data_IF_905880022444
#
_entry.id   IF_905880022444
#
_cell.length_a   1.000
_cell.length_b   1.000
_cell.length_c   1.000
_cell.angle_alpha   90.00
_cell.angle_beta   90.00
_cell.angle_gamma   90.00
#
_symmetry.space_group_name_H-M   'P 1'
#
loop_
_entity.id
_entity.type
_entity.pdbx_description
1 polymer ?
#
# COMPACT_ATOMS: atom_id res chain seq x y z
N UNK A 1 40.23 42.48 13.57
CA UNK A 1 39.14 41.55 13.13
C UNK A 1 39.27 40.47 12.10
N UNK A 2 39.86 39.40 12.18
CA UNK A 2 39.26 38.50 10.94
C UNK A 2 38.08 37.88 10.24
N UNK A 3 37.68 38.28 9.26
CA UNK A 3 36.35 38.31 9.12
C UNK A 3 36.13 36.57 9.33
N UNK A 4 34.45 37.09 9.82
CA UNK A 4 34.10 35.36 10.32
C UNK A 4 34.25 34.77 9.05
N UNK A 5 34.76 33.50 9.67
CA UNK A 5 35.19 32.03 8.45
C UNK A 5 33.65 32.07 7.83
N UNK A 6 33.24 31.85 6.90
CA UNK A 6 32.34 31.62 6.14
C UNK A 6 31.56 30.21 6.81
N UNK A 7 30.51 29.99 7.85
CA UNK A 7 30.23 28.44 8.52
C UNK A 7 29.74 27.53 7.87
N UNK A 8 29.51 28.13 6.54
CA UNK A 8 29.58 26.86 5.13
C UNK A 8 30.76 25.49 5.19
N UNK A 9 29.74 24.90 4.78
CA UNK A 9 30.86 23.19 4.58
C UNK A 9 31.56 23.54 2.89
N UNK A 10 32.22 22.86 2.83
CA UNK A 10 33.50 23.26 1.47
C UNK A 10 32.33 22.61 0.33
N UNK A 11 31.83 21.17 0.71
CA UNK A 11 30.78 20.78 -0.23
C UNK A 11 29.51 20.82 -0.48
N UNK A 12 28.66 21.99 -1.29
CA UNK A 12 27.76 22.37 -1.64
C UNK A 12 26.74 22.20 -2.63
N UNK A 13 26.46 21.11 -3.22
CA UNK A 13 25.87 21.09 -4.36
C UNK A 13 23.96 21.26 -4.30
N UNK A 14 24.07 22.42 -5.17
CA UNK A 14 22.48 22.90 -5.31
C UNK A 14 21.65 21.59 -5.00
N UNK A 15 20.08 22.31 -4.25
CA UNK A 15 19.36 20.97 -3.93
C UNK A 15 18.24 21.96 -5.89
N UNK A 16 18.25 20.66 -6.27
CA UNK A 16 17.55 20.47 -7.66
C UNK A 16 15.78 20.60 -7.53
N UNK A 17 15.71 20.66 -8.35
CA UNK A 17 13.92 21.41 -8.09
C UNK A 17 12.75 20.21 -7.60
N UNK A 18 12.66 19.03 -8.37
CA UNK A 18 12.26 17.85 -7.82
C UNK A 18 12.74 16.72 -7.22
N UNK A 19 14.05 17.09 -7.21
CA UNK A 19 15.12 15.90 -5.91
C UNK A 19 14.02 15.73 -3.82
N UNK A 20 14.04 14.84 -3.90
CA UNK A 20 14.18 14.45 -2.46
C UNK A 20 15.10 14.60 -1.64
N UNK A 21 14.46 15.18 -0.53
CA UNK A 21 15.49 15.33 0.55
C UNK A 21 16.52 14.56 0.94
N UNK A 22 16.26 13.13 0.64
CA UNK A 22 17.26 11.83 0.94
C UNK A 22 18.30 11.52 -0.27
N UNK A 23 17.94 12.35 -1.33
CA UNK A 23 18.83 11.99 -2.54
C UNK A 23 20.19 13.21 -2.26
N UNK A 24 19.59 14.27 -1.99
CA UNK A 24 20.43 15.89 -1.92
C UNK A 24 21.21 15.84 -0.62
N UNK A 25 20.81 15.13 0.49
CA UNK A 25 21.35 14.37 1.66
C UNK A 25 22.43 13.88 1.20
N UNK A 26 22.03 12.87 0.83
CA UNK A 26 23.44 11.99 -0.07
C UNK A 26 24.71 12.76 -0.58
N UNK A 27 24.01 13.40 -1.81
CA UNK A 27 25.00 14.53 -2.61
C UNK A 27 25.64 14.84 -1.95
N UNK A 28 25.00 15.76 -0.70
CA UNK A 28 25.79 16.78 0.63
C UNK A 28 26.84 15.71 0.97
N UNK A 29 26.60 14.98 1.03
CA UNK A 29 27.54 13.64 2.17
C UNK A 29 28.69 13.30 1.30
N UNK A 30 28.49 12.65 -0.15
CA UNK A 30 28.89 12.87 -1.36
C UNK A 30 30.19 13.82 -1.90
N UNK A 31 29.84 14.99 -1.41
CA UNK A 31 30.35 16.03 -1.41
C UNK A 31 31.35 16.58 -1.09
N UNK A 32 31.74 16.03 0.46
CA UNK A 32 32.33 16.62 1.47
C UNK A 32 32.85 15.23 2.05
N UNK A 33 32.62 13.96 1.29
CA UNK A 33 33.51 13.16 1.54
C UNK A 33 33.34 12.23 2.36
N UNK A 34 32.09 12.19 2.62
CA UNK A 34 31.07 11.58 3.79
C UNK A 34 30.02 10.42 3.53
N UNK A 35 29.60 9.65 4.01
CA UNK A 35 28.79 8.58 3.35
C UNK A 35 27.51 9.20 4.34
N UNK A 36 26.40 8.88 3.68
CA UNK A 36 25.14 9.70 4.42
C UNK A 36 24.80 9.55 6.34
N UNK A 37 25.52 8.10 5.82
CA UNK A 37 25.33 8.19 7.79
C UNK A 37 26.35 8.35 8.71
N UNK A 38 27.65 8.88 7.88
CA UNK A 38 28.35 9.78 8.63
C UNK A 38 28.04 11.19 8.80
N UNK A 39 27.50 11.90 7.97
CA UNK A 39 26.78 13.02 7.92
C UNK A 39 25.73 13.29 8.93
N UNK A 40 24.83 12.48 8.56
CA UNK A 40 23.67 12.00 9.64
C UNK A 40 24.14 11.94 11.09
N UNK A 41 25.18 12.10 11.59
CA UNK A 41 25.95 11.51 13.02
C UNK A 41 26.45 12.83 13.17
N UNK A 42 26.76 13.85 12.69
CA UNK A 42 27.72 14.74 12.48
C UNK A 42 26.48 15.49 12.51
N UNK A 43 25.50 15.67 12.11
CA UNK A 43 24.51 16.82 12.17
C UNK A 43 23.48 16.75 13.33
N UNK A 44 23.20 15.27 13.49
CA UNK A 44 22.29 14.56 15.05
C UNK A 44 22.47 13.79 15.81
N UNK A 45 23.50 14.24 16.10
CA UNK A 45 24.89 13.50 17.38
C UNK A 45 23.56 12.79 18.21
N UNK A 46 22.82 13.18 18.68
CA UNK A 46 21.69 12.83 19.92
C UNK A 46 20.82 11.66 18.89
N UNK A 47 20.38 11.71 17.33
CA UNK A 47 20.06 10.58 16.76
C UNK A 47 20.52 9.40 16.90
N UNK A 48 19.77 8.30 16.17
CA UNK A 48 19.58 7.04 15.94
C UNK A 48 21.16 6.62 15.53
N UNK A 49 21.82 5.53 14.83
CA UNK A 49 22.94 4.99 14.26
C UNK A 49 22.69 5.51 12.70
N UNK A 50 21.78 5.15 12.37
CA UNK A 50 21.52 5.60 10.73
C UNK A 50 20.62 6.11 10.63
N UNK A 51 20.26 7.28 9.97
CA UNK A 51 19.11 8.07 9.42
C UNK A 51 17.90 6.77 9.09
N UNK A 52 16.76 7.38 9.43
CA UNK A 52 15.31 6.75 8.51
C UNK A 52 15.00 7.31 7.95
N UNK A 53 13.97 7.10 7.25
CA UNK A 53 13.25 7.88 5.62
C UNK A 53 13.18 9.34 5.99
N UNK A 54 14.37 9.96 5.77
CA UNK A 54 14.51 11.56 5.53
C UNK A 54 13.72 12.38 4.88
N UNK A 55 12.79 11.96 4.24
CA UNK A 55 11.66 12.39 3.40
C UNK A 55 10.81 12.35 3.97
N UNK A 56 10.19 11.54 5.18
CA UNK A 56 9.15 11.47 6.41
C UNK A 56 9.59 12.52 7.64
N UNK A 57 10.52 11.82 7.99
CA UNK A 57 11.35 12.10 9.09
C UNK A 57 12.21 13.41 9.57
N UNK A 58 12.59 13.79 8.49
CA UNK A 58 13.11 14.95 8.58
C UNK A 58 12.92 15.79 9.46
N UNK A 59 13.40 16.38 10.62
CA UNK A 59 12.92 17.08 11.60
C UNK A 59 13.31 18.50 11.39
N UNK A 60 12.76 19.88 12.36
CA UNK A 60 13.05 21.09 12.08
C UNK A 60 14.56 21.09 12.80
N UNK A 61 14.80 20.41 13.03
CA UNK A 61 16.94 20.61 13.81
C UNK A 61 17.66 20.06 13.09
N UNK A 62 17.15 18.54 12.26
CA UNK A 62 18.28 18.39 11.04
C UNK A 62 17.81 19.39 10.00
N UNK A 63 17.16 19.70 9.48
CA UNK A 63 16.40 20.64 8.35
C UNK A 63 17.17 22.06 8.79
N UNK A 64 17.30 22.52 9.99
CA UNK A 64 17.99 23.46 10.06
C UNK A 64 19.24 23.36 10.48
N UNK A 65 20.22 22.62 10.56
CA UNK A 65 21.60 22.33 10.00
C UNK A 65 22.01 22.47 8.94
N UNK A 66 21.22 21.40 8.13
CA UNK A 66 21.59 21.14 6.75
C UNK A 66 21.44 22.93 5.83
N UNK A 67 20.27 23.78 6.29
CA UNK A 67 20.28 24.92 6.05
C UNK A 67 21.32 25.88 6.47
N UNK A 68 21.86 25.72 7.53
CA UNK A 68 22.66 26.70 8.49
C UNK A 68 24.09 26.61 8.05
N UNK A 69 24.25 25.20 7.46
CA UNK A 69 25.52 24.60 6.58
C UNK A 69 26.19 24.61 5.16
N UNK A 70 25.03 24.97 4.47
CA UNK A 70 24.92 24.51 2.56
C UNK A 70 24.17 25.97 2.28
N UNK A 71 23.67 26.81 2.63
CA UNK A 71 23.25 27.92 2.71
C UNK A 71 21.90 27.87 1.73
N UNK A 72 21.07 26.40 1.57
CA UNK A 72 19.88 26.19 1.02
C UNK A 72 18.97 26.67 2.33
N UNK A 73 17.71 27.68 1.56
CA UNK A 73 16.58 27.52 2.57
C UNK A 73 15.84 26.90 3.49
N UNK A 74 15.28 27.04 4.38
CA UNK A 74 14.89 25.77 5.20
C UNK A 74 13.54 25.42 4.95
N UNK A 75 12.83 26.26 4.30
CA UNK A 75 11.73 26.00 3.03
C UNK A 75 11.90 24.93 1.90
N UNK A 76 12.89 25.65 1.15
CA UNK A 76 13.24 24.69 0.20
C UNK A 76 13.37 23.13 0.54
N UNK A 77 14.81 23.01 1.49
CA UNK A 77 14.67 21.37 2.47
C UNK A 77 12.95 21.04 2.38
N UNK A 78 12.28 21.95 3.53
CA UNK A 78 10.72 21.58 3.50
C UNK A 78 9.97 20.74 2.78
N UNK A 79 10.16 21.69 1.56
CA UNK A 79 9.38 21.63 0.02
C UNK A 79 10.17 19.69 -0.90
N UNK A 80 11.33 19.50 0.20
CA UNK A 80 12.09 18.45 -0.74
C UNK A 80 11.56 17.02 -0.09
N UNK A 81 11.39 17.53 1.02
CA UNK A 81 10.76 16.05 2.07
C UNK A 81 8.73 15.92 1.58
N UNK A 82 8.13 15.26 2.59
CA UNK A 82 6.63 14.74 2.83
C UNK A 82 5.88 16.26 3.05
N UNK A 83 6.38 16.93 3.54
CA UNK A 83 5.59 18.37 4.01
C UNK A 83 5.24 18.78 3.05
N UNK A 84 6.15 19.01 1.67
CA UNK A 84 5.40 19.41 0.61
C UNK A 84 3.54 19.38 0.33
N UNK A 85 3.04 17.86 0.50
CA UNK A 85 1.99 17.13 0.69
C UNK A 85 1.39 17.28 1.77
N UNK A 86 1.90 17.85 2.37
CA UNK A 86 0.99 18.02 4.08
C UNK A 86 -0.18 19.21 3.80
N UNK A 87 -1.76 18.85 4.24
CA UNK A 87 -3.24 19.12 3.49
C UNK A 87 -3.73 18.67 1.57
N UNK A 88 -2.62 18.08 1.01
CA UNK A 88 -2.72 17.98 -0.20
C UNK A 88 -2.88 16.33 -0.38
N UNK A 89 -1.96 15.55 -0.26
CA UNK A 89 -1.96 14.01 -0.06
C UNK A 89 -2.23 13.39 1.29
N UNK A 90 -2.29 13.78 2.50
CA UNK A 90 -2.40 13.34 3.36
C UNK A 90 -2.75 15.20 4.41
N UNK A 91 -3.91 14.76 5.56
CA UNK A 91 -4.61 15.85 5.93
C UNK A 91 -3.10 16.37 7.35
N UNK A 92 -2.38 15.37 7.54
CA UNK A 92 -1.38 15.25 9.05
C UNK A 92 -0.45 14.11 9.04
N UNK A 93 0.50 14.04 9.35
CA UNK A 93 1.15 13.26 9.93
C UNK A 93 1.94 13.31 10.78
N UNK A 94 1.27 12.32 12.28
CA UNK A 94 1.79 12.29 13.31
C UNK A 94 3.40 11.43 13.54
N UNK A 95 3.68 11.16 12.39
CA UNK A 95 5.12 9.94 12.26
C UNK A 95 4.74 8.33 12.90
N UNK A 96 3.70 8.29 13.20
CA UNK A 96 3.18 7.28 14.27
C UNK A 96 2.32 6.19 12.74
N UNK A 97 1.22 7.20 12.01
CA UNK A 97 0.39 6.17 11.43
C UNK A 97 0.89 6.09 9.99
N UNK A 98 0.59 4.76 9.11
CA UNK A 98 1.09 4.74 7.50
C UNK A 98 0.40 5.99 6.58
N UNK A 99 0.91 6.49 6.45
CA UNK A 99 0.63 7.28 5.30
C UNK A 99 0.46 6.39 4.45
N UNK A 100 -1.09 6.39 3.61
CA UNK A 100 -1.40 5.47 2.21
C UNK A 100 -0.51 5.41 1.17
N UNK A 101 -0.80 6.33 0.49
CA UNK A 101 0.47 7.07 -0.81
C UNK A 101 1.81 7.31 -0.55
N UNK A 102 2.03 7.21 0.63
CA UNK A 102 3.69 7.47 0.82
C UNK A 102 4.18 6.26 1.78
N UNK A 103 4.36 5.35 1.27
CA UNK A 103 4.94 3.99 2.04
C UNK A 103 6.87 4.71 2.50
N UNK A 104 6.90 3.77 3.58
CA UNK A 104 8.43 4.11 4.20
C UNK A 104 9.02 3.52 3.10
N UNK A 105 10.48 4.09 3.19
CA UNK A 105 11.53 3.82 1.80
C UNK A 105 12.94 3.11 2.91
N UNK A 106 13.36 2.27 2.22
CA UNK A 106 15.10 1.23 2.51
C UNK A 106 14.75 0.47 3.59
N UNK A 107 15.44 0.33 4.35
CA UNK A 107 15.08 -0.64 5.91
C UNK A 107 15.52 0.15 6.89
N UNK A 108 14.70 -0.08 7.69
CA UNK A 108 13.74 -0.11 9.16
C UNK A 108 14.22 -1.28 9.85
N UNK A 109 15.48 -1.38 10.74
CA UNK A 109 15.64 -2.66 11.32
C UNK A 109 15.49 -4.08 10.39
N UNK A 110 14.67 -5.04 10.67
CA UNK A 110 14.57 -6.34 9.86
C UNK A 110 13.53 -5.53 8.82
N UNK A 111 12.91 -4.92 8.99
CA UNK A 111 11.91 -4.34 7.66
C UNK A 111 12.73 -4.00 6.70
N UNK A 112 11.70 -4.09 5.69
CA UNK A 112 12.23 -4.16 3.93
C UNK A 112 11.06 -3.12 3.46
N UNK A 113 11.18 -1.59 3.38
CA UNK A 113 10.55 -0.73 2.89
C UNK A 113 10.69 -0.38 1.48
N UNK A 114 9.69 -0.43 0.96
CA UNK A 114 9.72 -0.36 -0.58
C UNK A 114 9.41 1.03 -1.32
N UNK A 115 9.30 2.08 -0.39
CA UNK A 115 8.57 3.52 -0.71
C UNK A 115 9.35 4.21 -1.77
N UNK A 116 11.17 3.84 -1.64
CA UNK A 116 11.51 4.45 -2.89
C UNK A 116 11.26 3.48 -3.95
N UNK A 117 11.06 4.74 -4.91
CA UNK A 117 10.78 4.19 -6.64
C UNK A 117 11.92 4.77 -7.20
N UNK A 118 12.32 4.25 -8.76
CA UNK A 118 13.40 4.68 -9.19
C UNK A 118 13.06 4.59 -10.73
N UNK A 119 13.61 5.72 -12.07
CA UNK A 119 13.70 5.58 -13.48
C UNK A 119 15.26 4.90 -13.52
N UNK A 120 15.46 4.06 -14.27
CA UNK A 120 16.96 4.06 -14.36
C UNK A 120 17.24 4.47 -15.43
N UNK A 121 16.40 4.93 -16.89
CA UNK A 121 16.30 5.96 -17.99
C UNK A 121 16.82 7.57 -17.21
N UNK A 122 16.14 7.57 -16.71
CA UNK A 122 15.91 9.27 -16.21
C UNK A 122 17.40 9.06 -15.14
N UNK A 123 17.42 8.23 -14.58
CA UNK A 123 18.96 8.84 -13.51
C UNK A 123 20.56 8.43 -14.66
N UNK A 124 19.86 7.59 -15.55
CA UNK A 124 20.81 7.50 -16.85
C UNK A 124 21.48 8.59 -17.93
N UNK A 125 20.44 9.64 -17.71
CA UNK A 125 20.01 10.72 -18.79
C UNK A 125 20.20 12.08 -17.63
N UNK A 126 20.28 11.60 -16.86
CA UNK A 126 20.20 13.42 -15.84
C UNK A 126 21.60 13.36 -15.76
N UNK A 127 21.99 14.67 -15.85
CA UNK A 127 23.49 15.71 -15.82
C UNK A 127 23.51 15.26 -14.36
N UNK A 128 22.98 15.21 -13.44
CA UNK A 128 23.67 15.20 -11.90
C UNK A 128 22.18 13.60 -11.43
N UNK A 129 22.75 12.67 -11.83
CA UNK A 129 21.78 11.49 -11.18
C UNK A 129 21.29 11.56 -9.97
N UNK A 130 19.92 11.95 -9.49
CA UNK A 130 18.78 12.16 -8.37
C UNK A 130 17.44 11.78 -8.29
N UNK A 131 17.60 11.06 -7.07
CA UNK A 131 16.04 10.52 -6.47
C UNK A 131 14.90 11.79 -6.71
N UNK A 132 13.78 11.41 -7.53
CA UNK A 132 12.66 12.44 -7.21
C UNK A 132 11.97 12.54 -5.80
N UNK A 133 11.45 13.34 -5.91
CA UNK A 133 10.11 13.51 -4.58
C UNK A 133 9.31 12.68 -5.31
N UNK A 134 8.81 12.61 -6.13
CA UNK A 134 7.27 12.03 -6.62
C UNK A 134 7.94 10.72 -6.56
N UNK A 135 8.58 10.13 -6.92
CA UNK A 135 8.60 8.85 -7.03
C UNK A 135 8.75 7.99 -5.92
N UNK A 136 8.12 9.31 -4.56
CA UNK A 136 7.78 8.54 -3.54
C UNK A 136 6.32 8.36 -3.14
N UNK A 137 5.36 8.54 -4.35
CA UNK A 137 4.08 9.11 -3.95
C UNK A 137 3.65 7.39 -5.18
N UNK A 138 3.05 6.36 -4.21
CA UNK A 138 2.82 4.87 -4.62
C UNK A 138 1.61 5.22 -5.76
N UNK A 139 0.89 6.29 -6.05
CA UNK A 139 0.34 5.73 -7.24
C UNK A 139 0.72 5.98 -8.66
N UNK A 140 2.19 6.51 -8.35
CA UNK A 140 3.08 7.06 -9.91
C UNK A 140 3.42 5.39 -10.03
N UNK A 141 2.99 4.74 -11.04
CA UNK A 141 4.01 3.52 -10.70
C UNK A 141 4.56 3.15 -12.05
N UNK A 142 4.76 4.23 -13.57
CA UNK A 142 5.72 4.56 -14.64
C UNK A 142 5.95 5.56 -14.58
N UNK A 143 7.51 5.82 -15.33
CA UNK A 143 7.57 6.77 -15.39
C UNK A 143 6.92 7.80 -16.20
N UNK A 144 6.56 9.27 -15.90
CA UNK A 144 5.63 9.61 -16.79
C UNK A 144 6.42 10.35 -17.87
N UNK A 145 7.96 10.14 -18.40
CA UNK A 145 8.73 10.42 -19.31
C UNK A 145 9.47 9.44 -19.89
N UNK A 146 9.51 8.37 -19.62
CA UNK A 146 9.96 7.14 -20.45
C UNK A 146 9.17 5.35 -20.49
N UNK A 147 7.55 5.84 -19.63
CA UNK A 147 6.65 4.99 -20.09
C UNK A 147 6.60 3.88 -19.13
N UNK A 148 8.09 3.26 -18.77
CA UNK A 148 8.32 2.00 -18.45
C UNK A 148 8.08 2.12 -16.89
N UNK A 149 7.30 0.75 -16.10
CA UNK A 149 7.38 1.00 -14.79
C UNK A 149 8.54 1.10 -13.90
N UNK A 150 7.93 2.08 -12.90
CA UNK A 150 9.37 2.68 -11.73
C UNK A 150 9.66 1.00 -11.11
N UNK A 151 11.11 1.36 -10.79
CA UNK A 151 11.50 0.43 -9.69
C UNK A 151 11.41 0.32 -7.99
N UNK A 152 10.84 -0.49 -7.72
CA UNK A 152 11.01 0.06 -6.13
C UNK A 152 11.85 -1.48 -5.26
N UNK A 153 12.76 -1.52 -6.25
CA UNK A 153 13.61 -3.07 -5.46
C UNK A 153 14.66 -2.97 -6.66
N UNK A 154 15.86 -3.49 -6.25
CA UNK A 154 17.22 -3.84 -6.99
C UNK A 154 16.74 -5.41 -7.74
N UNK A 155 16.73 -5.18 -9.11
CA UNK A 155 16.43 -6.29 -9.61
C UNK A 155 17.25 -7.32 -9.43
N UNK A 156 19.19 -7.02 -9.00
CA UNK A 156 19.77 -8.28 -8.86
C UNK A 156 19.49 -8.90 -7.53
N UNK A 157 19.46 -7.76 -6.83
CA UNK A 157 19.19 -8.44 -5.03
C UNK A 157 18.06 -8.53 -4.32
N UNK A 158 16.70 -8.30 -5.09
CA UNK A 158 15.61 -7.72 -4.35
C UNK A 158 15.55 -6.99 -3.30
N UNK A 159 16.69 -5.94 -2.52
CA UNK A 159 16.62 -4.92 -1.42
C UNK A 159 15.94 -4.09 -2.21
N UNK A 160 14.93 -3.37 -1.06
CA UNK A 160 14.42 -1.80 -1.48
C UNK A 160 15.77 -0.72 -1.44
N UNK A 161 15.51 0.22 -2.83
CA UNK A 161 16.54 1.47 -2.45
C UNK A 161 16.57 2.00 -1.67
N UNK A 162 17.19 2.72 -1.07
CA UNK A 162 17.91 3.02 0.26
C UNK A 162 19.02 3.95 0.04
N UNK A 163 18.93 5.11 -0.70
CA UNK A 163 20.20 5.48 -0.82
C UNK A 163 20.84 6.14 -0.02
N UNK A 164 20.35 6.37 1.19
CA UNK A 164 21.34 6.76 2.65
C UNK A 164 22.16 5.53 3.73
N UNK A 165 21.75 4.69 2.69
CA UNK A 165 22.71 3.63 3.06
C UNK A 165 23.85 2.81 2.30
N UNK A 166 23.97 3.83 0.98
CA UNK A 166 24.63 3.73 0.29
C UNK A 166 26.44 3.48 0.76
N UNK A 167 27.23 2.89 0.29
CA UNK A 167 28.50 2.82 0.54
C UNK A 167 29.47 3.84 0.12
N UNK A 168 29.15 3.73 -1.36
CA UNK A 168 29.71 4.80 -2.61
C UNK A 168 28.89 5.49 -2.44
N UNK A 169 30.20 7.06 -2.77
CA UNK A 169 30.14 8.19 -2.79
C UNK A 169 29.57 8.65 -4.31
N UNK A 170 29.77 8.06 -5.07
CA UNK A 170 29.55 8.37 -6.59
C UNK A 170 28.29 7.43 -6.88
N UNK A 171 27.37 8.31 -7.73
CA UNK A 171 26.51 7.31 -8.34
C UNK A 171 25.21 7.36 -7.63
N UNK A 172 24.23 6.40 -8.02
CA UNK A 172 22.66 5.80 -7.63
C UNK A 172 23.53 4.24 -7.72
N UNK A 173 23.69 3.36 -6.39
CA UNK A 173 23.88 2.14 -6.55
C UNK A 173 23.31 1.47 -5.69
N UNK A 174 22.55 0.34 -5.87
CA UNK A 174 22.04 -0.79 -4.93
C UNK A 174 23.29 -0.74 -3.35
N UNK A 175 22.47 -0.02 -2.82
CA UNK A 175 23.45 -0.53 -1.26
C UNK A 175 23.68 -1.52 -0.31
N UNK A 176 23.38 -2.72 -1.61
CA UNK A 176 23.61 -4.40 -0.93
C UNK A 176 23.92 -5.06 -1.43
N UNK A 177 24.20 -4.75 -2.80
CA UNK A 177 25.09 -5.81 -3.97
C UNK A 177 25.90 -4.70 -4.72
N UNK A 178 25.90 -3.32 -4.52
CA UNK A 178 26.86 -2.26 -5.56
C UNK A 178 26.35 -2.22 -6.89
N UNK A 179 25.25 -3.06 -7.39
CA UNK A 179 24.99 -2.67 -8.99
C UNK A 179 24.25 -1.35 -9.24
N UNK A 180 24.51 -0.80 -10.42
CA UNK A 180 24.68 0.53 -10.86
C UNK A 180 23.63 0.73 -11.21
N UNK A 181 22.49 1.40 -10.62
CA UNK A 181 20.99 1.10 -10.89
C UNK A 181 20.63 2.04 -12.74
N UNK A 182 21.46 2.64 -13.05
CA UNK A 182 21.15 2.96 -14.09
C UNK A 182 21.34 2.33 -15.70
N UNK A 183 22.07 0.77 -14.87
CA UNK A 183 21.89 -0.13 -15.70
C UNK A 183 20.75 -1.10 -15.81
N UNK A 184 19.93 -0.99 -15.44
CA UNK A 184 18.64 -1.55 -15.24
C UNK A 184 17.70 -1.21 -15.95
N UNK A 185 16.59 -1.68 -16.40
CA UNK A 185 15.60 -1.13 -17.34
C UNK A 185 13.97 -1.74 -16.41
N UNK A 186 13.09 -0.78 -16.42
CA UNK A 186 11.61 -1.32 -16.20
C UNK A 186 10.83 -1.65 -17.47
N UNK A 187 10.47 -2.55 -16.99
CA UNK A 187 9.52 -3.40 -17.42
C UNK A 187 8.23 -2.46 -18.45
N UNK A 188 7.33 -2.95 -19.22
CA UNK A 188 6.03 -2.36 -19.77
C UNK A 188 5.15 -2.69 -18.66
N UNK A 189 4.34 -1.55 -18.51
CA UNK A 189 3.03 -1.51 -17.80
C UNK A 189 2.05 -2.26 -18.36
N UNK A 190 1.29 -3.42 -17.30
CA UNK A 190 0.17 -4.81 -18.28
C UNK A 190 -0.97 -3.60 -18.53
N UNK A 191 -0.91 -2.68 -17.84
CA UNK A 191 -2.13 -1.50 -18.74
C UNK A 191 -1.74 -0.33 -18.81
N UNK A 192 -2.65 0.48 -19.46
CA UNK A 192 -1.72 1.95 -19.97
C UNK A 192 -2.45 2.76 -18.11
N UNK A 193 -1.40 3.69 -17.05
CA UNK A 193 -1.54 4.23 -15.97
C UNK A 193 -1.65 5.81 -16.41
N UNK A 194 -0.78 6.30 -17.82
CA UNK A 194 -0.58 7.49 -17.84
C UNK A 194 -1.72 8.84 -17.53
N UNK A 195 -2.58 8.41 -18.09
CA UNK A 195 -4.37 8.75 -18.34
C UNK A 195 -4.47 8.79 -16.41
N UNK A 196 -4.79 7.38 -15.77
CA UNK A 196 -4.91 7.80 -14.26
C UNK A 196 -3.85 8.53 -13.29
N UNK A 197 -2.50 8.09 -13.62
CA UNK A 197 -1.37 8.60 -12.70
C UNK A 197 -1.73 10.30 -12.94
N UNK A 198 -1.75 11.20 -14.42
CA UNK A 198 -2.02 12.48 -14.49
C UNK A 198 -2.96 13.18 -14.00
N UNK A 199 -4.36 12.24 -14.02
CA UNK A 199 -5.72 12.58 -13.04
C UNK A 199 -5.15 12.61 -11.27
N UNK A 200 -4.65 11.81 -10.81
CA UNK A 200 -4.17 11.72 -9.56
C UNK A 200 -2.68 13.07 -9.38
N UNK A 201 -1.84 13.30 -10.13
CA UNK A 201 -1.12 14.40 -9.81
C UNK A 201 -1.84 15.76 -10.09
N UNK A 202 -2.73 15.81 -10.80
CA UNK A 202 -3.39 16.94 -11.39
C UNK A 202 -4.59 17.28 -10.21
N UNK A 203 -5.27 16.24 -9.87
CA UNK A 203 -6.06 16.31 -8.38
C UNK A 203 -4.79 16.52 -7.21
N UNK A 204 -3.85 16.25 -6.65
CA UNK A 204 -2.69 16.20 -5.53
C UNK A 204 -2.02 18.09 -6.37
N UNK A 205 -2.01 18.33 -7.43
CA UNK A 205 -1.32 19.77 -7.83
C UNK A 205 -2.64 21.05 -7.66
N UNK A 206 -4.22 20.69 -7.95
CA UNK A 206 -4.78 21.55 -7.76
C UNK A 206 -5.36 21.58 -6.20
N UNK A 207 -5.29 20.63 -5.26
CA UNK A 207 -5.42 20.66 -4.01
C UNK A 207 -7.40 19.99 -3.32
N UNK A 208 -7.95 19.92 -4.61
CA UNK A 208 -8.93 19.36 -4.26
C UNK A 208 -9.27 18.85 -5.76
N UNK A 209 -10.30 17.91 -6.11
CA UNK A 209 -11.55 17.51 -6.90
C UNK A 209 -12.66 17.39 -6.83
N UNK A 210 -13.55 17.34 -7.66
CA UNK A 210 -15.45 17.40 -8.11
C UNK A 210 -15.56 15.69 -7.80
N UNK A 211 -16.41 15.47 -7.19
CA UNK A 211 -16.91 14.09 -6.34
C UNK A 211 -18.26 13.28 -6.51
N UNK A 212 -18.62 13.75 -7.41
CA UNK A 212 -19.95 13.12 -8.19
C UNK A 212 -20.85 14.36 -7.65
N UNK A 213 -22.08 13.93 -7.65
CA UNK A 213 -22.78 14.65 -6.42
C UNK A 213 -22.46 15.09 -4.83
N UNK A 214 -21.25 15.24 -4.39
CA UNK A 214 -20.72 15.50 -3.22
C UNK A 214 -19.88 16.67 -3.68
N UNK A 215 -19.84 17.18 -4.90
CA UNK A 215 -19.20 18.61 -5.04
C UNK A 215 -17.95 18.13 -4.77
N UNK A 216 -17.11 19.70 -4.79
CA UNK A 216 -15.71 19.64 -4.45
C UNK A 216 -15.54 18.67 -2.89
N UNK A 217 -14.34 18.63 -3.65
CA UNK A 217 -13.48 17.52 -2.18
C UNK A 217 -12.13 17.74 -1.84
N UNK A 218 -11.50 18.50 -1.13
CA UNK A 218 -9.76 18.16 -0.55
C UNK A 218 -9.21 17.39 -1.51
N UNK A 219 -8.21 17.49 -2.21
CA UNK A 219 -7.20 16.37 -2.95
C UNK A 219 -6.99 14.93 -1.84
N UNK A 220 -6.56 15.33 -0.44
CA UNK A 220 -5.98 14.42 0.62
C UNK A 220 -7.49 13.63 0.68
N UNK A 221 -8.65 13.93 0.73
CA UNK A 221 -9.75 13.16 1.15
C UNK A 221 -10.41 12.21 0.20
N UNK A 222 -10.03 12.86 -1.25
CA UNK A 222 -9.79 12.09 -2.47
C UNK A 222 -9.25 10.70 -2.57
N UNK A 223 -7.67 11.24 -2.26
CA UNK A 223 -6.78 10.15 -2.12
C UNK A 223 -7.18 8.89 -1.06
N UNK A 224 -7.91 9.55 -0.06
CA UNK A 224 -8.08 8.20 0.79
C UNK A 224 -9.39 7.54 0.80
N UNK A 225 -9.97 8.33 0.21
CA UNK A 225 -11.67 7.13 -0.65
C UNK A 225 -10.93 6.91 -1.54
N UNK A 226 -9.99 7.02 -2.55
CA UNK A 226 -9.32 5.84 -3.71
C UNK A 226 -8.47 5.03 -2.98
N UNK A 227 -7.72 5.14 -1.83
CA UNK A 227 -7.40 4.16 -1.21
C UNK A 227 -7.73 3.17 -0.61
N UNK A 228 -8.84 3.78 0.43
CA UNK A 228 -10.11 2.71 0.27
C UNK A 228 -10.51 1.75 -0.34
N UNK A 229 -10.78 2.31 -1.37
CA UNK A 229 -11.50 0.98 -2.78
C UNK A 229 -10.35 0.74 -2.93
N UNK A 230 -9.36 0.80 -3.74
CA UNK A 230 -7.67 0.08 -3.50
C UNK A 230 -7.47 -0.79 -2.60
N UNK A 231 -7.07 -0.64 -1.12
CA UNK A 231 -7.68 -1.75 -0.44
C UNK A 231 -8.41 -3.04 -0.38
N UNK A 232 -10.00 -2.83 -0.87
CA UNK A 232 -10.77 -3.58 -0.55
C UNK A 232 -10.40 -4.09 -2.63
N UNK A 233 -9.99 -3.70 -3.18
CA UNK A 233 -9.83 -4.79 -4.67
C UNK A 233 -8.55 -5.58 -4.55
N UNK A 234 -7.22 -4.89 -3.46
CA UNK A 234 -5.73 -5.38 -3.23
C UNK A 234 -6.39 -7.18 -2.52
N UNK A 235 -6.97 -6.84 -1.94
CA UNK A 235 -7.11 -7.99 -0.51
C UNK A 235 -8.67 -8.48 0.07
N UNK A 236 -8.48 -9.49 0.97
CA UNK A 236 -9.91 -9.99 1.50
C UNK A 236 -11.07 -11.20 0.85
N UNK A 237 -11.98 -11.05 1.37
CA UNK A 237 -13.21 -11.93 0.96
C UNK A 237 -13.99 -11.54 -0.66
N UNK A 238 -14.04 -10.16 -0.79
CA UNK A 238 -14.59 -9.52 -2.19
C UNK A 238 -13.65 -8.76 -3.06
N UNK A 239 -12.17 -9.44 -2.72
CA UNK A 239 -11.34 -8.34 -3.68
C UNK A 239 -10.89 -9.27 -5.35
N UNK A 240 -11.29 -10.55 -5.36
CA UNK A 240 -11.83 -10.99 -6.48
C UNK A 240 -12.97 -10.66 -7.00
N UNK A 241 -14.10 -10.84 -6.55
CA UNK A 241 -15.31 -10.60 -7.80
C UNK A 241 -16.04 -9.20 -7.83
N UNK A 242 -15.13 -7.97 -7.64
CA UNK A 242 -14.71 -7.02 -7.92
C UNK A 242 -13.74 -6.68 -8.82
N UNK A 243 -12.51 -6.96 -8.33
CA UNK A 243 -11.60 -7.57 -9.72
C UNK A 243 -12.28 -7.82 -11.40
N UNK A 244 -13.36 -9.27 -11.33
CA UNK A 244 -13.89 -9.37 -12.08
C UNK A 244 -14.86 -8.68 -12.74
N UNK A 245 -15.77 -8.09 -11.62
CA UNK A 245 -17.05 -7.43 -11.79
C UNK A 245 -16.40 -6.03 -12.66
N UNK A 246 -15.19 -5.40 -12.39
CA UNK A 246 -14.55 -4.02 -12.95
C UNK A 246 -13.54 -5.26 -14.41
N UNK A 247 -13.34 -6.11 -14.51
CA UNK A 247 -12.93 -6.30 -15.82
C UNK A 247 -14.07 -6.92 -17.08
N UNK A 248 -15.20 -7.15 -16.41
CA UNK A 248 -16.63 -7.51 -17.07
C UNK A 248 -17.00 -6.20 -17.36
N UNK A 249 -16.41 -4.38 -17.14
CA UNK A 249 -17.17 -3.66 -17.27
C UNK A 249 -16.19 -2.69 -17.58
N UNK A 250 -14.95 -2.87 -18.16
CA UNK A 250 -13.96 -2.43 -18.37
C UNK A 250 -13.23 -3.20 -19.17
N UNK A 251 -13.13 -3.20 -19.96
CA UNK A 251 -12.22 -4.30 -20.96
C UNK A 251 -10.81 -4.19 -20.76
N UNK A 252 -10.20 -2.57 -20.83
CA UNK A 252 -8.57 -2.05 -21.27
C UNK A 252 -8.31 -2.89 -19.57
N UNK A 253 -9.23 -2.92 -18.69
CA UNK A 253 -8.44 -3.41 -17.21
C UNK A 253 -8.76 -5.07 -17.04
N UNK A 254 -8.54 -5.51 -17.89
CA UNK A 254 -9.32 -6.88 -18.11
C UNK A 254 -8.07 -7.77 -18.09
N UNK A 255 -7.12 -8.09 -17.07
CA UNK A 255 -6.23 -8.57 -16.58
C UNK A 255 -6.14 -10.07 -16.01
N UNK A 256 -5.66 -11.04 -16.41
CA UNK A 256 -5.81 -12.42 -15.67
C UNK A 256 -5.31 -12.38 -14.03
N UNK A 257 -6.28 -13.06 -13.60
CA UNK A 257 -6.27 -13.02 -11.68
C UNK A 257 -4.81 -12.98 -10.92
N UNK A 258 -3.83 -13.81 -12.03
CA UNK A 258 -2.44 -14.37 -11.02
C UNK A 258 -1.55 -13.19 -11.36
N UNK A 259 -2.05 -12.30 -11.98
CA UNK A 259 -0.98 -10.90 -12.70
C UNK A 259 -1.17 -9.95 -11.21
N UNK A 260 -2.23 -10.24 -10.14
CA UNK A 260 -2.55 -9.62 -8.85
C UNK A 260 -2.03 -10.49 -7.91
N UNK A 261 -1.09 -10.40 -6.77
CA UNK A 261 -1.09 -11.04 -5.73
C UNK A 261 -1.65 -10.50 -4.80
N UNK A 262 -2.16 -11.52 -3.87
CA UNK A 262 -2.96 -11.06 -2.46
C UNK A 262 -2.43 -10.52 -1.47
N UNK A 263 -2.48 -9.56 -1.32
CA UNK A 263 -1.52 -8.54 -0.09
C UNK A 263 -2.48 -7.79 0.64
N UNK A 264 -2.34 -7.98 2.02
CA UNK A 264 -3.00 -7.49 3.31
C UNK A 264 -2.23 -5.68 3.57
N UNK A 265 -1.22 -5.94 2.81
CA UNK A 265 -0.48 -4.56 2.71
C UNK A 265 -0.34 -3.88 1.25
N UNK A 266 -0.71 -3.03 0.87
CA UNK A 266 -1.22 -3.03 -0.43
C UNK A 266 0.46 -1.94 -0.81
N UNK A 267 1.20 -1.24 0.17
CA UNK A 267 2.37 -0.89 -0.27
C UNK A 267 3.24 -1.79 -0.51
N UNK A 268 2.97 -3.20 0.15
CA UNK A 268 4.04 -4.06 0.04
C UNK A 268 4.25 -4.25 -1.55
N UNK A 269 2.97 -4.04 -2.64
CA UNK A 269 2.62 -3.90 -3.70
C UNK A 269 3.97 -3.50 -4.64
N UNK A 270 4.55 -4.62 -5.82
CA UNK A 270 5.04 -4.02 -7.09
C UNK A 270 4.52 -3.27 -7.40
N UNK A 271 4.95 -1.94 -8.37
CA UNK A 271 4.57 -0.86 -9.20
C UNK A 271 3.79 -1.64 -10.03
N UNK A 272 4.06 -2.57 -10.97
CA UNK A 272 3.45 -3.81 -11.41
C UNK A 272 1.90 -3.92 -11.01
N UNK A 273 1.94 -4.43 -9.77
CA UNK A 273 0.79 -4.84 -9.28
C UNK A 273 -0.20 -3.29 -8.98
N UNK A 274 0.46 -2.84 -8.46
CA UNK A 274 0.18 -1.41 -7.94
C UNK A 274 -1.04 -0.33 -9.22
N UNK A 275 -0.38 -0.89 -10.12
CA UNK A 275 -0.73 -0.31 -11.75
C UNK A 275 -1.80 -0.28 -11.85
N UNK A 276 -2.39 -1.75 -11.82
CA UNK A 276 -3.45 -2.09 -11.85
C UNK A 276 -4.66 -2.05 -11.25
N UNK A 277 -4.46 -2.05 -9.79
CA UNK A 277 -4.98 -1.57 -8.75
C UNK A 277 -5.50 -0.55 -8.42
N UNK A 278 -4.86 0.55 -8.65
CA UNK A 278 -4.86 1.92 -9.13
C UNK A 278 -5.95 2.95 -9.87
N UNK A 279 -5.59 1.68 -11.14
CA UNK A 279 -6.71 2.03 -12.58
C UNK A 279 -7.93 1.60 -12.32
N UNK A 280 -8.20 0.06 -11.53
CA UNK A 280 -9.00 -0.14 -11.10
C UNK A 280 -10.05 0.82 -10.12
N UNK A 281 -9.23 0.81 -9.19
CA UNK A 281 -9.72 1.92 -8.24
C UNK A 281 -10.06 3.06 -8.11
N UNK A 282 -9.29 3.71 -9.31
CA UNK A 282 -9.91 5.10 -10.12
C UNK A 282 -11.19 4.79 -10.85
N UNK A 283 -11.05 3.90 -11.45
CA UNK A 283 -12.06 3.31 -12.51
C UNK A 283 -13.38 2.96 -11.36
N UNK A 284 -13.47 2.79 -10.43
CA UNK A 284 -15.03 2.82 -9.79
C UNK A 284 -14.85 4.18 -8.71
N UNK A 285 -14.16 5.35 -8.64
CA UNK A 285 -14.13 6.34 -8.36
C UNK A 285 -14.66 7.34 -9.53
N UNK A 286 -14.50 7.19 -10.98
CA UNK A 286 -14.71 7.95 -11.98
C UNK A 286 -16.40 8.13 -11.47
N UNK A 287 -16.99 7.78 -11.19
CA UNK A 287 -18.61 7.57 -10.91
C UNK A 287 -19.46 7.33 -9.65
N UNK A 288 -18.42 8.15 -9.13
CA UNK A 288 -18.72 8.33 -7.52
C UNK A 288 -19.94 8.60 -6.78
N UNK A 289 -20.49 8.23 -6.24
CA UNK A 289 -20.71 6.94 -5.61
C UNK A 289 -20.94 5.27 -6.48
N UNK A 290 -21.86 5.72 -7.19
CA UNK A 290 -22.72 5.05 -8.05
C UNK A 290 -21.73 3.23 -8.53
N UNK A 291 -20.91 3.82 -9.08
CA UNK A 291 -19.85 2.64 -9.85
C UNK A 291 -19.46 1.48 -8.71
N UNK A 292 -19.13 2.26 -7.42
CA UNK A 292 -18.38 1.40 -6.51
C UNK A 292 -19.35 0.61 -5.93
N UNK A 293 -20.69 1.35 -5.81
CA UNK A 293 -21.89 0.78 -5.32
C UNK A 293 -22.50 -0.08 -6.05
N UNK A 294 -22.35 -0.10 -7.25
CA UNK A 294 -23.40 -1.36 -7.85
C UNK A 294 -22.23 -2.74 -7.76
N UNK A 295 -20.82 -2.11 -7.92
CA UNK A 295 -19.43 -3.33 -7.95
C UNK A 295 -20.11 -4.15 -6.82
N UNK A 296 -20.03 -3.45 -5.71
CA UNK A 296 -19.92 -4.12 -4.20
C UNK A 296 -21.06 -4.61 -4.01
N UNK A 297 -22.29 -4.58 -4.19
CA UNK A 297 -23.77 -5.42 -4.40
C UNK A 297 -23.72 -6.16 -5.20
N UNK A 298 -22.86 -6.41 -6.13
CA UNK A 298 -22.87 -7.30 -6.97
C UNK A 298 -21.67 -8.76 -6.62
N UNK A 299 -21.45 -8.06 -5.56
CA UNK A 299 -20.57 -9.02 -5.17
C UNK A 299 -20.93 -9.67 -3.58
N UNK A 300 -21.85 -8.78 -2.82
CA UNK A 300 -22.62 -9.26 -1.86
C UNK A 300 -21.76 -8.52 -0.48
N UNK A 301 -21.19 -7.16 -0.77
CA UNK A 301 -21.00 -6.53 0.02
C UNK A 301 -22.03 -5.79 0.75
N UNK A 302 -22.54 -6.27 2.10
CA UNK A 302 -22.57 -5.01 3.40
C UNK A 302 -21.99 -4.04 3.66
N UNK A 303 -22.42 -3.24 4.29
CA UNK A 303 -21.71 -1.38 4.82
C UNK A 303 -21.01 -2.00 6.01
N UNK A 304 -21.29 -3.26 6.49
CA UNK A 304 -19.88 -3.85 7.55
C UNK A 304 -19.00 -4.31 7.05
N UNK A 305 -19.02 -4.63 5.81
CA UNK A 305 -17.51 -5.09 5.53
C UNK A 305 -16.71 -4.37 4.89
N UNK A 306 -16.84 -2.65 5.00
CA UNK A 306 -16.25 -2.18 4.37
C UNK A 306 -16.24 -0.95 5.14
N UNK A 307 -17.08 -0.42 6.04
CA UNK A 307 -16.55 0.26 7.48
C UNK A 307 -17.01 -0.43 7.74
N UNK A 308 -16.08 0.14 9.67
CA UNK A 308 -16.34 0.10 10.77
C UNK A 308 -16.53 1.61 11.28
N UNK A 309 -17.58 1.94 12.13
CA UNK A 309 -18.05 3.33 12.55
C UNK A 309 -17.41 3.76 14.15
N UNK A 310 -17.10 2.43 14.44
CA UNK A 310 -16.33 2.74 15.66
C UNK A 310 -15.16 2.37 16.23
N UNK A 311 -14.40 2.37 14.74
CA UNK A 311 -12.71 2.27 15.17
C UNK A 311 -12.07 3.09 14.00
N UNK A 312 -13.00 3.37 12.78
CA UNK A 312 -11.98 4.04 11.83
C UNK A 312 -12.90 5.51 11.21
N UNK A 313 -11.66 6.12 11.13
CA UNK A 313 -11.77 7.84 11.00
C UNK A 313 -11.97 7.40 9.21
N UNK A 314 -12.74 7.69 8.63
CA UNK A 314 -13.43 7.48 6.95
C UNK A 314 -13.65 9.16 6.60
N UNK A 315 -13.26 9.18 5.31
CA UNK A 315 -14.14 10.67 5.05
C UNK A 315 -15.46 10.45 4.83
N UNK A 316 -16.57 11.49 4.95
CA UNK A 316 -17.57 11.48 5.13
C UNK A 316 -18.03 11.51 3.74
N UNK A 317 -17.86 11.42 3.18
CA UNK A 317 -17.95 11.16 1.22
C UNK A 317 -18.38 9.87 1.00
N UNK A 318 -17.14 8.84 1.63
CA UNK A 318 -16.70 7.70 1.66
C UNK A 318 -18.03 6.15 2.86
N UNK A 319 -18.11 7.31 3.93
CA UNK A 319 -18.75 6.81 5.33
C UNK A 319 -20.29 6.84 4.36
N UNK A 320 -20.84 8.53 4.44
CA UNK A 320 -22.20 8.37 3.68
C UNK A 320 -22.59 7.47 2.87
N UNK A 321 -21.25 7.10 1.15
CA UNK A 321 -22.18 6.31 0.05
C UNK A 321 -22.13 4.84 0.72
N UNK A 322 -21.08 4.23 1.95
CA UNK A 322 -21.53 3.11 1.96
C UNK A 322 -22.11 2.57 3.01
N UNK A 323 -22.76 3.95 4.16
CA UNK A 323 -23.70 3.82 5.21
C UNK A 323 -25.49 3.28 4.15
N UNK A 324 -25.38 4.66 3.32
CA UNK A 324 -26.57 5.06 2.62
C UNK A 324 -26.61 3.91 1.92
N UNK A 325 -25.83 3.44 0.68
CA UNK A 325 -26.22 2.28 0.17
C UNK A 325 -26.15 0.93 0.02
N UNK A 326 -25.34 0.24 1.18
CA UNK A 326 -24.74 -0.65 1.87
C UNK A 326 -25.16 -1.34 2.89
N UNK A 327 -25.38 -0.24 3.46
CA UNK A 327 -26.52 -1.02 4.80
C UNK A 327 -27.16 -1.72 5.00
N UNK A 328 -27.52 -3.08 5.02
CA UNK A 328 -28.08 -3.95 5.17
C UNK A 328 -29.37 -3.44 6.27
N UNK A 329 -30.99 -3.53 5.77
CA UNK A 329 -31.91 -3.27 6.46
C UNK A 329 -31.45 -3.04 7.84
N UNK A 330 -31.51 -2.64 8.83
CA UNK A 330 -31.64 -3.07 10.15
C UNK A 330 -32.84 -4.53 10.40
N UNK A 331 -32.55 -5.47 11.02
CA UNK A 331 -33.36 -6.31 11.15
C UNK A 331 -33.25 -6.10 12.61
N UNK A 332 -34.26 -4.93 12.84
CA UNK A 332 -34.79 -4.72 13.92
C UNK A 332 -35.46 -6.01 14.99
N UNK A 333 -35.17 -6.75 15.51
CA UNK A 333 -35.84 -7.75 16.02
C UNK A 333 -34.95 -8.76 16.07
N UNK A 334 -33.60 -9.19 15.20
CA UNK A 334 -32.92 -10.20 15.41
C UNK A 334 -32.55 -11.37 16.61
N UNK A 335 -32.45 -10.75 17.81
CA UNK A 335 -32.22 -11.66 19.12
C UNK A 335 -33.84 -11.48 19.20
N UNK A 336 -34.83 -11.22 18.96
CA UNK A 336 -35.98 -11.90 19.62
C UNK A 336 -36.46 -12.54 18.53
N UNK A 337 -36.90 -12.71 16.92
CA UNK A 337 -36.82 -13.53 16.27
C UNK A 337 -35.90 -14.93 16.40
N UNK A 338 -34.62 -14.86 16.98
CA UNK A 338 -33.96 -16.10 17.19
C UNK A 338 -34.38 -16.67 18.43
N UNK A 339 -34.63 -15.62 19.18
CA UNK A 339 -35.71 -16.38 20.64
C UNK A 339 -36.99 -17.00 20.30
N UNK A 340 -37.66 -16.06 19.70
CA UNK A 340 -38.57 -16.60 19.40
C UNK A 340 -38.66 -18.57 18.26
N UNK A 341 -37.54 -18.47 17.33
CA UNK A 341 -37.40 -19.07 16.61
C UNK A 341 -36.70 -20.22 17.61
N UNK A 342 -35.97 -20.37 18.85
CA UNK A 342 -35.40 -21.12 19.86
C UNK A 342 -36.52 -22.15 20.25
N UNK A 343 -37.48 -20.62 21.06
CA UNK A 343 -38.62 -21.38 21.84
C UNK A 343 -39.74 -22.31 21.00
N UNK A 344 -39.66 -21.98 20.07
CA UNK A 344 -40.51 -22.77 18.47
C UNK A 344 -39.90 -23.99 18.81
N UNK A 345 -38.20 -24.15 18.70
CA UNK A 345 -37.72 -25.31 17.88
C UNK A 345 -38.00 -26.16 19.42
N UNK A 346 -37.94 -25.71 20.72
CA UNK A 346 -37.66 -26.28 21.87
C UNK A 346 -39.27 -26.44 22.06
N UNK A 347 -40.85 -26.06 21.77
CA UNK A 347 -42.01 -26.52 21.65
C UNK A 347 -42.23 -27.89 21.19
N UNK A 348 -40.97 -27.98 20.25
CA UNK A 348 -41.61 -29.30 19.31
C UNK A 348 -40.63 -30.26 19.73
N UNK A 349 -39.71 -30.40 20.37
CA UNK A 349 -39.05 -31.21 21.13
C UNK A 349 -37.49 -31.05 20.21
N UNK A 350 -37.35 -30.07 19.56
CA UNK A 350 -35.92 -30.26 18.36
C UNK A 350 -35.10 -29.18 19.14
N UNK A 351 -33.58 -30.00 19.61
CA UNK A 351 -32.80 -29.01 19.75
C UNK A 351 -32.39 -27.73 19.38
N UNK A 352 -32.69 -26.48 19.65
CA UNK A 352 -32.29 -25.86 19.42
C UNK A 352 -30.38 -24.77 18.47
N UNK A 353 -30.42 -26.18 17.94
CA UNK A 353 -28.55 -26.04 17.34
C UNK A 353 -28.84 -24.94 16.45
N UNK A 354 -27.18 -24.46 16.43
CA UNK A 354 -27.28 -23.43 14.99
C UNK A 354 -27.74 -23.92 13.59
N UNK A 355 -27.58 -25.43 13.21
CA UNK A 355 -28.38 -25.45 12.11
C UNK A 355 -29.57 -25.46 11.83
N UNK A 356 -30.48 -25.72 13.11
CA UNK A 356 -31.71 -25.88 13.35
C UNK A 356 -32.86 -24.85 13.19
N UNK A 357 -31.77 -23.90 13.74
CA UNK A 357 -32.12 -22.45 13.71
C UNK A 357 -32.34 -21.42 12.69
N UNK A 358 -31.13 -22.08 11.73
CA UNK A 358 -30.73 -21.41 10.50
C UNK A 358 -31.79 -21.89 9.89
N UNK A 359 -32.22 -23.28 9.80
CA UNK A 359 -33.29 -23.83 9.13
C UNK A 359 -34.51 -22.86 8.83
N UNK A 360 -34.90 -23.13 10.50
CA UNK A 360 -35.96 -22.33 10.58
C UNK A 360 -36.29 -20.73 10.27
N UNK A 361 -35.68 -20.06 10.70
CA UNK A 361 -35.46 -18.81 10.29
C UNK A 361 -35.19 -18.25 8.68
N UNK A 362 -34.68 -19.84 8.31
CA UNK A 362 -34.37 -19.41 6.62
C UNK A 362 -32.94 -18.88 6.07
N UNK A 363 -32.59 -17.75 7.17
CA UNK A 363 -31.27 -17.16 6.95
C UNK A 363 -30.48 -17.18 8.22
N UNK A 364 -28.95 -16.36 7.93
CA UNK A 364 -28.00 -16.14 8.86
C UNK A 364 -28.26 -15.12 9.95
N UNK A 365 -28.41 -15.09 11.76
CA UNK A 365 -28.77 -13.92 12.22
C UNK A 365 -27.53 -14.14 13.35
N UNK A 366 -26.70 -13.22 13.61
CA UNK A 366 -25.69 -13.26 14.64
C UNK A 366 -26.17 -13.41 16.14
N UNK A 367 -27.21 -13.28 16.20
CA UNK A 367 -27.57 -13.98 17.65
C UNK A 367 -27.82 -15.46 17.41
N UNK A 368 -27.92 -15.76 16.89
CA UNK A 368 -27.80 -17.93 16.73
C UNK A 368 -26.82 -17.97 17.54
N UNK A 369 -25.20 -17.62 17.18
CA UNK A 369 -24.01 -18.39 17.62
C UNK A 369 -24.38 -17.97 19.13
N UNK A 370 -24.64 -17.65 19.87
CA UNK A 370 -24.51 -16.92 21.20
C UNK A 370 -25.90 -17.82 21.77
N UNK A 371 -27.10 -18.14 21.17
CA UNK A 371 -28.06 -18.47 21.42
C UNK A 371 -28.37 -20.09 20.61
N UNK A 372 -27.32 -20.48 20.17
CA UNK A 372 -27.68 -21.98 20.09
C UNK A 372 -27.31 -22.69 20.55
N UNK A 373 -27.42 -23.84 21.28
CA UNK A 373 -27.21 -24.79 22.07
C UNK A 373 -25.96 -25.76 20.92
N UNK A 374 -25.19 -26.40 22.05
CA UNK A 374 -23.98 -26.79 21.57
C UNK A 374 -24.87 -28.53 20.88
N UNK A 375 -24.20 -28.78 19.76
CA UNK A 375 -24.33 -30.40 19.47
C UNK A 375 -23.81 -31.17 20.11
N UNK A 376 -22.88 -30.99 20.84
CA UNK A 376 -21.73 -32.10 21.52
C UNK A 376 -20.96 -31.36 22.45
N UNK A 377 -20.47 -32.57 23.96
CA UNK A 377 -19.29 -31.10 24.56
C UNK A 377 -18.45 -31.80 23.53
N UNK A 378 -17.49 -31.12 22.89
CA UNK A 378 -16.13 -31.05 22.69
C UNK A 378 -15.46 -29.57 22.39
N UNK A 379 -14.18 -29.77 23.05
CA UNK A 379 -12.75 -29.17 23.50
C UNK A 379 -12.81 -28.15 22.25
N UNK A 380 -12.60 -26.65 22.41
CA UNK A 380 -12.33 -26.24 21.22
C UNK A 380 -11.32 -26.10 20.52
N UNK A 381 -12.06 -25.86 19.34
CA UNK A 381 -11.08 -26.03 18.26
C UNK A 381 -10.04 -24.66 17.51
N UNK A 382 -9.28 -24.53 17.37
CA UNK A 382 -8.36 -23.47 16.59
C UNK A 382 -7.40 -22.86 16.89
N UNK A 383 -6.15 -23.16 17.85
CA UNK A 383 -5.27 -22.73 17.52
C UNK A 383 -3.97 -23.59 16.54
N UNK A 384 -3.99 -22.46 15.21
CA UNK A 384 -2.67 -23.08 14.38
C UNK A 384 -3.10 -23.65 13.19
N UNK A 385 -4.54 -23.08 12.67
CA UNK A 385 -4.40 -23.90 11.42
C UNK A 385 -4.83 -23.36 10.06
N UNK A 386 -4.16 -23.54 9.38
CA UNK A 386 -3.87 -22.95 7.56
C UNK A 386 -4.50 -24.24 6.69
N UNK A 387 -5.96 -24.21 6.52
CA UNK A 387 -7.03 -24.66 6.46
C UNK A 387 -6.12 -25.24 4.98
N UNK A 388 -5.37 -25.23 4.06
CA UNK A 388 -4.90 -25.75 2.53
C UNK A 388 -3.57 -26.37 2.90
N UNK A 389 -3.29 -26.85 4.02
CA UNK A 389 -2.61 -27.59 4.62
C UNK A 389 -2.74 -28.93 5.82
N UNK A 390 -4.11 -28.59 6.39
CA UNK A 390 -4.80 -29.69 6.98
C UNK A 390 -4.15 -31.37 6.66
N UNK A 391 -3.26 -31.57 7.31
CA UNK A 391 -2.89 -32.94 6.94
C UNK A 391 -1.25 -33.40 6.99
N UNK A 392 -0.69 -32.18 7.06
CA UNK A 392 1.06 -32.29 6.50
C UNK A 392 1.39 -31.68 7.74
N UNK A 393 2.27 -32.48 7.89
CA UNK A 393 3.55 -32.59 9.20
C UNK A 393 3.90 -31.30 9.50
N UNK A 394 4.59 -30.78 10.68
CA UNK A 394 4.98 -29.40 11.15
C UNK A 394 6.43 -28.79 10.12
N UNK A 395 7.17 -29.30 9.85
CA UNK A 395 8.44 -29.46 9.02
C UNK A 395 7.80 -29.41 8.02
N UNK A 396 6.91 -30.16 7.28
CA UNK A 396 7.00 -29.85 6.08
C UNK A 396 6.01 -28.68 5.86
N UNK A 397 5.49 -27.79 6.77
CA UNK A 397 4.51 -26.36 6.75
C UNK A 397 5.45 -25.54 6.68
N UNK A 398 6.58 -25.60 7.73
CA UNK A 398 7.54 -24.48 7.70
C UNK A 398 8.39 -24.58 6.49
N UNK A 399 8.85 -25.83 6.01
CA UNK A 399 9.52 -25.69 4.95
C UNK A 399 9.04 -25.06 3.61
N UNK A 400 7.72 -25.47 3.64
CA UNK A 400 6.90 -24.85 2.58
C UNK A 400 6.72 -22.79 2.39
N UNK A 401 6.25 -22.29 3.93
CA UNK A 401 6.65 -21.24 3.75
C UNK A 401 7.98 -20.45 3.82
N UNK A 402 8.51 -20.98 4.38
CA UNK A 402 10.10 -20.82 3.96
C UNK A 402 10.46 -20.35 2.14
N UNK A 403 10.14 -21.39 1.55
CA UNK A 403 10.44 -21.40 -0.03
C UNK A 403 9.19 -20.44 -0.56
N UNK A 404 7.79 -20.78 -0.31
CA UNK A 404 6.93 -19.55 -0.87
C UNK A 404 7.50 -18.05 -0.94
N UNK A 405 7.98 -17.51 0.56
CA UNK A 405 8.58 -16.45 1.06
C UNK A 405 9.77 -16.24 0.58
N UNK A 406 10.93 -17.11 -0.52
CA UNK A 406 11.82 -16.88 -1.05
C UNK A 406 11.69 -16.27 -2.00
N UNK A 407 10.23 -17.11 -2.91
CA UNK A 407 10.08 -16.93 -3.91
C UNK A 407 9.13 -15.27 -4.19
N UNK A 408 8.84 -14.56 -3.02
CA UNK A 408 7.95 -13.95 -2.78
C UNK A 408 6.33 -14.15 -3.27
N UNK A 409 6.02 -15.30 -3.09
CA UNK A 409 4.56 -15.34 -3.14
C UNK A 409 4.37 -16.32 -1.78
N UNK A 410 2.55 -16.21 -1.89
CA UNK A 410 2.11 -16.27 -0.92
C UNK A 410 2.15 -17.83 -0.81
N UNK A 411 2.40 -18.46 0.01
CA UNK A 411 1.96 -20.22 0.40
C UNK A 411 0.81 -20.90 -0.15
N UNK A 412 -0.18 -19.90 -0.56
CA UNK A 412 -1.08 -20.36 -0.68
C UNK A 412 -1.24 -20.69 -2.48
N UNK A 413 -0.72 -19.55 -2.97
CA UNK A 413 0.10 -19.46 -4.40
C UNK A 413 0.75 -20.62 -5.02
N UNK A 414 2.09 -20.51 -4.07
CA UNK A 414 3.17 -21.46 -4.51
C UNK A 414 3.02 -22.92 -4.33
N UNK A 415 2.02 -23.26 -3.73
CA UNK A 415 1.44 -24.58 -3.54
C UNK A 415 0.33 -24.85 -4.81
N UNK A 416 -0.70 -24.19 -5.14
CA UNK A 416 -1.21 -24.34 -5.96
C UNK A 416 -0.10 -24.67 -7.31
N UNK A 417 0.90 -23.84 -7.32
CA UNK A 417 1.69 -24.25 -8.23
C UNK A 417 2.54 -25.37 -8.37
N UNK A 418 3.23 -25.72 -7.47
CA UNK A 418 3.69 -26.41 -6.97
C UNK A 418 2.85 -27.84 -7.41
N UNK A 419 1.47 -28.14 -6.62
CA UNK A 419 0.96 -29.38 -7.19
C UNK A 419 0.72 -29.32 -8.80
N UNK A 420 -0.22 -28.36 -9.18
CA UNK A 420 -0.25 -28.61 -10.38
C UNK A 420 0.74 -28.89 -11.66
N UNK A 421 2.24 -28.68 -11.19
CA UNK A 421 3.59 -29.14 -11.54
C UNK A 421 3.41 -30.84 -11.35
N UNK A 422 3.26 -31.03 -10.59
CA UNK A 422 3.40 -32.61 -10.57
C UNK A 422 2.50 -33.27 -10.43
N UNK A 423 1.21 -33.14 -10.60
CA UNK A 423 -0.02 -33.40 -11.10
C UNK A 423 0.01 -33.47 -12.68
N UNK A 424 1.05 -32.79 -13.51
CA UNK A 424 1.12 -32.60 -14.72
C UNK A 424 -0.29 -31.84 -15.05
N UNK A 425 -1.12 -31.02 -14.28
CA UNK A 425 -2.18 -30.46 -14.99
C UNK A 425 -1.66 -29.19 -15.33
N UNK A 426 -2.86 -28.89 -16.74
CA UNK A 426 -2.14 -27.97 -17.78
C UNK A 426 -2.07 -26.29 -16.88
N UNK A 427 -1.36 -25.15 -16.84
CA UNK A 427 -1.40 -24.17 -16.49
C UNK A 427 -2.88 -23.62 -17.05
N UNK A 428 -4.04 -23.34 -16.14
CA UNK A 428 -4.68 -22.73 -16.45
C UNK A 428 -4.82 -21.38 -16.75
N UNK A 429 -4.74 -21.12 -18.41
CA UNK A 429 -5.50 -20.26 -19.32
C UNK A 429 -5.20 -20.71 -20.25
N UNK A 430 -7.09 -20.67 -20.67
CA UNK A 430 -7.20 -20.21 -22.14
C UNK A 430 -8.93 -21.33 -22.50
N UNK A 431 -9.52 -20.59 -22.80
CA UNK A 431 -10.37 -20.28 -23.74
C UNK A 431 -11.18 -18.94 -23.55
#
# INVERSE_FOLDING_TARGET
MLPAADDLWPGRPPLLEDESFSSWFARVAAANGLRPAELYRLVQPSGGLRPRDLDRYGDIHLLGAMADKTGVSREALEQSTFRRWAGWAFERDDGLVKLDWLPPAGREKAKRCFGQQVCPSCLAEDTTPHLRLEWRLSFLTVCPMHGHLLLDRCPACNEPFSILRQERREGVCCWSCGADVRRFTGDHPPVDPIPVQQNLLDTLNQGWRTLGSYGPVYSFAALEILALIARRIAGGKYAYGLREWISLHEPRLSLPPETLPRVHDWALLTPRARCVLVAMAHHLLGDWPHRFIVAARSVGMASSSVYNPSNEYVPFAYAHAVEWHLKEPHKFGARYEVASAKSVLERHGIKPTYRNLKELVGTKLAAMSEMAEPVGQATPWGQGRYWKLDGVSAEVKEAARHAAHRSGENVAAWLDKVLRKELKLPDMRLS
#
